data_IF_200190658987
#
_entry.id   IF_200190658987
#
_cell.length_a   1.000
_cell.length_b   1.000
_cell.length_c   1.000
_cell.angle_alpha   90.00
_cell.angle_beta   90.00
_cell.angle_gamma   90.00
#
_symmetry.space_group_name_H-M   'P 1'
#
loop_
_entity.id
_entity.type
_entity.pdbx_description
1 polymer ?
#
# COMPACT_ATOMS: atom_id res chain seq x y z
N UNK A 1 -41.33 34.97 13.40
CA UNK A 1 -40.73 34.05 14.54
C UNK A 1 -41.74 32.89 14.79
N UNK A 2 -41.14 31.78 14.14
CA UNK A 2 -42.44 30.63 14.27
C UNK A 2 -40.94 29.61 14.00
N UNK A 3 -40.50 28.84 15.19
CA UNK A 3 -39.68 27.68 15.49
C UNK A 3 -39.92 26.52 14.74
N UNK A 4 -39.20 25.63 13.84
CA UNK A 4 -39.27 24.53 13.32
C UNK A 4 -38.80 23.55 13.95
N UNK A 5 -39.56 22.45 14.19
CA UNK A 5 -38.85 21.53 15.59
C UNK A 5 -39.09 20.16 14.47
N UNK A 6 -37.93 19.45 14.34
CA UNK A 6 -37.64 17.75 13.73
C UNK A 6 -38.65 16.91 13.04
N UNK A 7 -39.90 16.99 13.32
CA UNK A 7 -40.82 16.39 12.94
C UNK A 7 -41.70 16.60 11.84
N UNK A 8 -41.09 17.13 10.41
CA UNK A 8 -41.60 16.97 8.91
C UNK A 8 -40.65 16.48 8.40
N UNK A 9 -39.82 15.65 8.41
CA UNK A 9 -38.80 14.75 7.65
C UNK A 9 -39.34 13.93 7.13
N UNK A 10 -40.42 13.34 7.24
CA UNK A 10 -40.37 11.97 6.64
C UNK A 10 -42.13 12.01 6.68
N UNK A 11 -42.80 12.55 5.21
CA UNK A 11 -43.84 12.31 4.49
C UNK A 11 -43.92 13.13 3.53
N UNK A 12 -43.61 12.91 2.06
CA UNK A 12 -43.34 13.47 1.23
C UNK A 12 -43.24 12.25 -0.07
N UNK A 13 -44.38 11.64 -0.43
CA UNK A 13 -44.04 11.09 -2.43
C UNK A 13 -43.41 10.04 -3.10
N UNK A 14 -43.81 9.26 -2.64
CA UNK A 14 -43.72 7.93 -3.63
C UNK A 14 -44.49 8.41 -4.69
N UNK A 15 -43.99 9.18 -6.05
CA UNK A 15 -44.70 8.73 -7.29
C UNK A 15 -43.86 9.61 -8.35
N UNK A 16 -43.22 8.43 -9.64
CA UNK A 16 -43.55 9.07 -10.64
C UNK A 16 -41.63 9.73 -10.97
N UNK A 17 -40.80 8.70 -11.16
CA UNK A 17 -39.65 8.34 -12.33
C UNK A 17 -39.16 7.09 -12.23
N UNK A 18 -39.25 6.32 -13.45
CA UNK A 18 -38.36 5.28 -14.21
C UNK A 18 -37.30 6.60 -14.45
N UNK A 19 -36.18 7.00 -13.41
CA UNK A 19 -35.12 7.22 -13.37
C UNK A 19 -34.10 6.89 -14.47
N UNK A 20 -34.24 7.44 -15.63
CA UNK A 20 -33.11 6.91 -16.91
C UNK A 20 -31.76 7.26 -16.08
N UNK A 21 -31.15 6.31 -15.68
CA UNK A 21 -29.79 6.73 -15.25
C UNK A 21 -28.89 7.83 -16.03
N UNK A 22 -29.34 9.09 -16.20
CA UNK A 22 -28.46 9.94 -16.79
C UNK A 22 -27.00 9.39 -16.12
N UNK A 23 -26.27 9.18 -17.14
CA UNK A 23 -24.74 8.77 -17.12
C UNK A 23 -24.20 9.93 -16.43
N UNK A 24 -23.88 9.66 -15.30
CA UNK A 24 -23.39 11.07 -14.47
C UNK A 24 -21.88 11.20 -15.54
N UNK A 25 -22.22 12.35 -15.56
CA UNK A 25 -21.03 13.11 -16.81
C UNK A 25 -19.66 13.05 -15.36
N UNK A 26 -18.81 12.44 -15.61
CA UNK A 26 -17.76 12.39 -14.69
C UNK A 26 -17.13 13.66 -15.37
N UNK A 27 -17.17 14.65 -14.24
CA UNK A 27 -16.67 15.87 -14.47
C UNK A 27 -15.43 15.77 -14.88
N UNK A 28 -14.77 16.73 -15.47
CA UNK A 28 -13.08 16.30 -15.76
C UNK A 28 -12.45 16.81 -14.43
N UNK A 29 -11.38 16.17 -14.63
CA UNK A 29 -10.48 15.44 -13.49
C UNK A 29 -10.16 16.99 -12.97
N UNK A 30 -10.18 17.79 -11.77
CA UNK A 30 -9.42 18.84 -11.57
C UNK A 30 -8.23 18.60 -10.93
N UNK A 31 -7.62 18.95 -10.83
CA UNK A 31 -5.88 18.30 -10.20
C UNK A 31 -5.83 19.82 -9.07
N UNK A 32 -5.26 19.13 -7.87
CA UNK A 32 -5.16 19.79 -6.68
C UNK A 32 -6.40 19.96 -5.76
N UNK A 33 -6.14 21.04 -4.71
CA UNK A 33 -7.27 21.07 -3.56
C UNK A 33 -6.88 19.50 -2.86
N UNK A 34 -7.19 20.62 -1.07
CA UNK A 34 -7.65 19.19 -0.34
C UNK A 34 -8.77 18.50 -0.41
N UNK A 35 -8.06 17.18 -0.24
CA UNK A 35 -8.79 15.79 0.32
C UNK A 35 -9.11 15.69 1.41
N UNK A 36 -10.51 15.94 1.84
CA UNK A 36 -10.65 15.63 3.73
C UNK A 36 -11.54 14.09 3.43
N UNK A 37 -10.84 13.08 4.55
CA UNK A 37 -11.47 11.41 4.24
C UNK A 37 -11.33 11.29 5.51
N UNK A 38 -12.28 11.21 6.22
CA UNK A 38 -12.21 10.07 7.51
C UNK A 38 -12.37 9.05 7.45
N UNK A 39 -10.81 8.51 8.36
CA UNK A 39 -10.54 7.41 8.62
C UNK A 39 -10.31 6.90 10.01
N UNK A 40 -11.47 6.16 10.46
CA UNK A 40 -11.64 5.44 11.51
C UNK A 40 -11.69 3.74 11.75
N UNK A 41 -10.79 3.12 12.73
CA UNK A 41 -10.58 3.45 13.76
C UNK A 41 -8.95 4.60 13.22
N UNK A 42 -8.50 5.39 14.41
CA UNK A 42 -7.06 5.87 13.92
C UNK A 42 -5.95 4.66 13.61
N UNK A 43 -5.12 4.81 12.61
CA UNK A 43 -4.10 3.74 11.87
C UNK A 43 -3.18 3.74 13.03
N UNK A 44 -2.56 2.58 13.86
CA UNK A 44 -1.98 2.40 14.62
C UNK A 44 -0.84 2.89 14.18
N UNK A 45 -0.37 2.64 13.10
CA UNK A 45 1.17 3.09 12.49
C UNK A 45 1.04 3.91 10.88
N UNK A 46 1.82 4.51 10.42
CA UNK A 46 0.89 5.12 8.71
C UNK A 46 1.70 4.03 7.76
N UNK A 47 2.97 3.02 8.08
CA UNK A 47 3.44 2.08 6.68
C UNK A 47 2.80 0.74 7.30
N UNK A 48 2.17 -0.05 6.51
CA UNK A 48 1.78 -1.35 6.36
C UNK A 48 2.94 -2.60 6.58
N UNK A 49 4.15 -2.53 7.10
CA UNK A 49 5.11 -3.51 7.07
C UNK A 49 5.19 -4.36 7.81
N UNK A 50 4.35 -4.10 9.10
CA UNK A 50 4.10 -5.03 10.35
C UNK A 50 2.69 -5.41 10.75
N UNK A 51 2.13 -4.80 9.77
CA UNK A 51 0.56 -5.50 10.39
C UNK A 51 -0.60 -5.21 9.06
N UNK A 52 -2.12 -5.55 9.74
CA UNK A 52 -2.52 -5.47 8.16
C UNK A 52 -4.45 -4.53 9.11
N UNK A 53 -3.97 -3.57 9.54
CA UNK A 53 -4.88 -2.91 10.01
C UNK A 53 -5.54 -2.04 8.61
N UNK A 54 -6.75 -2.23 8.97
CA UNK A 54 -7.68 -1.79 7.49
C UNK A 54 -7.28 0.06 6.95
N UNK A 55 -7.48 0.62 8.53
CA UNK A 55 -7.08 2.25 8.91
C UNK A 55 -5.91 2.61 8.04
N UNK A 56 -4.56 1.73 8.03
CA UNK A 56 -3.47 1.90 7.47
C UNK A 56 -2.87 1.27 6.24
N UNK A 57 -4.16 0.43 5.92
CA UNK A 57 -3.55 -0.11 4.02
C UNK A 57 -4.60 1.19 3.45
N UNK A 58 -5.27 1.90 4.19
CA UNK A 58 -5.79 2.74 3.43
C UNK A 58 -4.73 4.04 3.15
N UNK A 59 -3.71 4.17 4.62
CA UNK A 59 -3.51 4.86 4.81
C UNK A 59 -1.85 4.97 3.61
N UNK A 60 -1.13 3.95 3.99
CA UNK A 60 0.15 3.66 3.61
C UNK A 60 0.23 3.93 2.09
N UNK A 61 -0.46 3.35 1.55
CA UNK A 61 -0.42 3.68 -0.05
C UNK A 61 -0.57 5.42 -0.77
N UNK A 62 -0.51 6.34 -0.04
CA UNK A 62 -0.43 7.60 0.32
C UNK A 62 0.74 8.10 0.57
N UNK A 63 1.76 7.40 1.37
CA UNK A 63 2.93 7.87 1.89
C UNK A 63 4.19 6.76 1.67
N UNK A 64 3.74 5.74 0.48
CA UNK A 64 4.51 4.54 0.06
C UNK A 64 4.05 4.48 -1.29
N UNK A 65 4.92 3.90 -2.00
CA UNK A 65 4.81 3.17 -3.54
C UNK A 65 4.88 2.26 -3.26
N UNK A 66 4.25 0.99 -4.41
CA UNK A 66 5.00 -0.08 -4.58
C UNK A 66 5.75 -0.64 -6.07
N UNK A 67 5.99 -1.77 -6.12
CA UNK A 67 7.04 -1.91 -7.51
C UNK A 67 5.69 -1.60 -8.52
N UNK A 68 4.56 -1.76 -8.18
CA UNK A 68 3.06 -2.30 -9.32
C UNK A 68 2.00 -1.15 -8.84
N UNK A 69 1.43 -0.75 -9.47
CA UNK A 69 0.09 -0.38 -9.10
C UNK A 69 -1.02 -1.19 -10.52
N UNK A 70 -2.59 -1.37 -10.03
CA UNK A 70 -3.18 -1.99 -10.37
C UNK A 70 -4.38 -0.71 -10.91
N UNK A 71 -4.83 -0.70 -11.80
CA UNK A 71 -6.10 -0.50 -12.66
C UNK A 71 -7.55 -1.30 -12.39
N UNK A 72 -8.42 -0.41 -13.09
CA UNK A 72 -9.94 -0.93 -12.13
C UNK A 72 -10.58 -2.02 -13.00
N UNK A 73 -9.54 -2.55 -13.68
CA UNK A 73 -9.62 -3.98 -14.87
C UNK A 73 -8.54 -4.68 -13.71
N UNK A 74 -7.99 -5.00 -12.56
CA UNK A 74 -6.90 -5.45 -12.39
C UNK A 74 -6.30 -5.85 -13.17
N UNK A 75 -5.73 -4.98 -14.55
CA UNK A 75 -4.28 -5.30 -14.84
C UNK A 75 -2.90 -4.64 -14.26
N UNK A 76 -1.79 -5.12 -13.75
CA UNK A 76 -0.48 -4.44 -13.55
C UNK A 76 -0.25 -3.13 -14.37
N UNK A 77 0.40 -2.41 -13.84
CA UNK A 77 0.58 -1.28 -13.81
C UNK A 77 2.08 -0.33 -13.50
N UNK A 78 2.70 0.20 -14.27
CA UNK A 78 4.20 0.61 -13.91
C UNK A 78 3.80 1.92 -12.81
N UNK A 79 4.74 1.40 -11.38
CA UNK A 79 4.85 2.56 -10.47
C UNK A 79 6.44 2.93 -10.65
N UNK A 80 6.61 2.55 -9.39
CA UNK A 80 8.74 2.02 -9.05
C UNK A 80 8.76 1.37 -9.88
N UNK A 81 8.99 0.30 -10.70
CA UNK A 81 8.70 0.11 -11.64
C UNK A 81 8.60 0.44 -13.50
N UNK A 82 9.15 0.11 -13.96
CA UNK A 82 8.92 0.92 -15.42
C UNK A 82 8.65 -0.12 -16.25
N UNK A 83 8.99 -1.47 -15.98
CA UNK A 83 8.89 -2.81 -16.91
C UNK A 83 9.05 -3.90 -16.38
N UNK A 84 8.43 -5.23 -16.38
CA UNK A 84 8.94 -6.38 -15.72
C UNK A 84 9.18 -7.16 -17.01
N UNK A 85 9.91 -8.64 -17.06
CA UNK A 85 9.81 -9.81 -17.68
C UNK A 85 9.65 -10.88 -16.26
N UNK A 86 8.84 -11.90 -16.81
CA UNK A 86 8.77 -13.30 -15.83
C UNK A 86 9.28 -14.42 -17.12
N UNK A 87 10.16 -15.28 -16.55
CA UNK A 87 11.15 -16.02 -16.75
C UNK A 87 10.31 -17.05 -17.47
N UNK A 88 10.60 -18.10 -18.23
CA UNK A 88 9.63 -18.89 -19.09
C UNK A 88 9.02 -20.15 -18.19
N UNK A 89 9.95 -20.46 -16.62
CA UNK A 89 9.32 -21.28 -16.00
C UNK A 89 8.81 -20.95 -14.55
N UNK A 90 8.57 -19.13 -14.87
CA UNK A 90 8.05 -18.81 -13.92
C UNK A 90 8.26 -17.95 -12.55
N UNK A 91 9.90 -18.59 -12.32
CA UNK A 91 10.76 -18.70 -11.25
C UNK A 91 11.54 -17.38 -10.95
N UNK A 92 11.70 -16.40 -11.94
CA UNK A 92 12.36 -14.99 -11.75
C UNK A 92 11.52 -13.99 -12.87
N UNK A 93 11.07 -12.71 -11.73
CA UNK A 93 10.42 -11.85 -12.38
C UNK A 93 11.62 -10.47 -12.15
N UNK A 94 12.21 -9.77 -12.88
CA UNK A 94 13.24 -9.08 -12.89
C UNK A 94 12.16 -7.68 -13.78
N UNK A 95 12.52 -6.93 -12.75
CA UNK A 95 12.23 -5.54 -13.16
C UNK A 95 13.20 -3.92 -13.40
N UNK A 96 12.60 -3.48 -14.25
CA UNK A 96 13.73 -2.03 -14.51
C UNK A 96 12.86 -1.24 -13.76
N UNK A 97 13.70 -0.37 -12.93
CA UNK A 97 13.33 0.49 -12.03
C UNK A 97 13.17 1.99 -12.78
N UNK A 98 11.93 2.90 -11.88
CA UNK A 98 12.54 4.25 -12.24
C UNK A 98 13.67 4.77 -11.98
N UNK A 99 14.11 5.75 -13.07
CA UNK A 99 15.68 6.58 -12.43
C UNK A 99 14.97 7.71 -12.25
N UNK A 100 16.34 8.40 -11.25
CA UNK A 100 15.73 10.08 -10.81
C UNK A 100 15.05 9.87 -10.30
N UNK A 101 14.02 8.94 -9.48
CA UNK A 101 13.06 8.71 -8.08
C UNK A 101 14.57 9.16 -6.67
N UNK A 102 13.48 9.83 -6.00
CA UNK A 102 14.33 10.16 -4.37
C UNK A 102 13.21 10.17 -3.11
N UNK A 103 14.10 9.85 -2.10
CA UNK A 103 13.05 9.52 -1.02
C UNK A 103 13.01 10.89 -0.42
N UNK A 104 12.39 11.28 0.12
CA UNK A 104 11.32 12.22 0.59
C UNK A 104 12.72 13.28 1.58
N UNK A 105 13.79 12.45 2.21
CA UNK A 105 15.25 13.05 2.34
C UNK A 105 15.96 13.51 1.40
N UNK A 106 15.29 13.33 0.29
CA UNK A 106 16.56 13.69 -1.02
C UNK A 106 17.51 12.80 -1.49
N UNK A 107 17.50 10.94 -0.52
CA UNK A 107 18.19 9.73 -0.84
C UNK A 107 17.43 9.45 -2.30
N UNK A 108 18.60 8.95 -2.92
CA UNK A 108 17.80 8.22 -4.28
C UNK A 108 17.14 6.88 -3.63
N UNK A 109 16.04 6.52 -4.30
CA UNK A 109 15.83 5.39 -4.53
C UNK A 109 16.43 4.66 -5.23
N UNK A 110 16.66 3.15 -5.28
CA UNK A 110 17.39 2.01 -5.42
C UNK A 110 16.67 0.48 -5.58
N UNK A 111 17.30 -0.14 -6.32
CA UNK A 111 16.81 -1.70 -6.28
C UNK A 111 17.11 -2.45 -4.58
N UNK A 112 18.44 -2.07 -4.29
CA UNK A 112 18.58 -2.37 -3.18
C UNK A 112 17.49 -2.06 -1.72
N UNK A 113 16.74 -0.86 -2.06
CA UNK A 113 15.21 -0.69 -1.32
C UNK A 113 14.55 -1.66 -1.47
N UNK A 114 14.28 -2.04 -2.94
CA UNK A 114 12.87 -3.20 -3.03
C UNK A 114 14.10 -4.28 -2.46
N UNK A 115 14.79 -5.18 -2.85
CA UNK A 115 15.34 -6.30 -1.77
C UNK A 115 15.20 -5.89 -0.43
N UNK A 116 15.53 -4.85 0.55
CA UNK A 116 15.10 -4.30 1.95
C UNK A 116 13.61 -4.96 2.25
N UNK A 117 13.00 -4.18 1.38
CA UNK A 117 11.51 -3.87 1.84
C UNK A 117 10.98 -5.16 1.79
N UNK A 118 11.23 -6.78 0.76
CA UNK A 118 10.82 -7.67 -0.20
C UNK A 118 11.00 -8.36 1.58
N UNK A 119 12.44 -7.97 1.75
CA UNK A 119 12.91 -9.07 2.92
C UNK A 119 12.07 -8.67 4.20
N UNK A 120 12.30 -7.71 4.88
CA UNK A 120 10.97 -7.34 5.95
C UNK A 120 9.52 -7.87 5.88
N UNK A 121 9.26 -7.54 5.01
CA UNK A 121 7.73 -8.13 4.88
C UNK A 121 7.83 -9.85 4.66
N UNK A 122 8.69 -9.95 4.58
CA UNK A 122 8.79 -12.03 4.65
C UNK A 122 9.31 -12.29 6.11
N UNK A 123 10.03 -11.25 6.45
CA UNK A 123 10.06 -11.58 8.03
C UNK A 123 9.08 -11.19 9.03
N UNK A 124 8.23 -10.40 8.86
CA UNK A 124 8.06 -9.15 10.09
C UNK A 124 6.17 -9.19 9.48
N UNK A 125 5.69 -8.69 8.47
CA UNK A 125 4.72 -9.19 7.96
C UNK A 125 3.03 -10.02 8.41
N UNK A 126 2.60 -9.79 8.78
CA UNK A 126 1.60 -11.19 9.20
C UNK A 126 1.15 -12.16 7.92
N UNK A 127 0.94 -11.18 6.28
CA UNK A 127 0.58 -11.79 5.37
C UNK A 127 1.83 -12.07 4.61
N UNK A 128 2.72 -10.98 4.65
CA UNK A 128 3.72 -11.10 3.77
C UNK A 128 4.95 -12.45 3.76
N UNK A 129 4.78 -12.90 4.84
CA UNK A 129 5.82 -14.15 5.02
C UNK A 129 4.85 -15.19 4.43
N UNK A 130 3.88 -15.23 4.08
CA UNK A 130 2.77 -16.37 3.43
C UNK A 130 2.57 -15.88 1.90
N UNK A 131 2.92 -14.82 1.45
CA UNK A 131 2.52 -14.16 0.73
C UNK A 131 3.88 -14.48 -0.67
N UNK A 132 4.94 -13.70 0.27
CA UNK A 132 6.37 -13.97 -0.15
C UNK A 132 7.52 -15.05 -0.06
N UNK A 133 6.67 -16.28 1.01
CA UNK A 133 6.98 -17.73 1.78
C UNK A 133 8.25 -18.18 0.42
N UNK A 134 7.40 -18.09 -0.92
CA UNK A 134 8.15 -18.28 -2.16
C UNK A 134 9.58 -17.77 -2.73
N UNK A 135 9.75 -16.87 -2.31
CA UNK A 135 10.96 -15.58 -2.70
C UNK A 135 12.36 -16.01 -1.64
N UNK A 136 13.06 -16.52 -2.87
CA UNK A 136 14.35 -17.28 -2.21
C UNK A 136 15.45 -16.13 -2.30
N UNK A 137 15.18 -15.51 -3.26
CA UNK A 137 16.50 -14.02 -3.00
C UNK A 137 15.97 -13.00 -3.86
N UNK A 138 16.40 -11.79 -3.66
CA UNK A 138 16.35 -10.85 -4.66
C UNK A 138 17.60 -9.98 -5.04
N UNK A 139 18.12 -10.49 -5.71
CA UNK A 139 19.21 -9.94 -6.62
C UNK A 139 19.11 -8.55 -7.20
N UNK A 140 20.08 -7.78 -6.81
CA UNK A 140 20.50 -6.24 -7.02
C UNK A 140 21.30 -6.23 -8.14
N UNK A 141 21.55 -6.61 -9.19
CA UNK A 141 22.91 -6.33 -10.25
C UNK A 141 22.86 -5.16 -10.61
N UNK A 142 22.30 -3.94 -10.69
CA UNK A 142 22.84 -3.00 -10.19
C UNK A 142 21.26 -1.25 -9.74
N UNK A 143 21.75 -0.37 -9.95
CA UNK A 143 20.53 -0.07 -8.84
C UNK A 143 19.26 0.16 -9.24
N UNK A 144 19.29 -0.20 -10.88
CA UNK A 144 17.88 0.40 -11.60
C UNK A 144 17.28 -1.03 -11.77
N UNK A 145 17.51 -2.09 -11.34
CA UNK A 145 17.34 -3.47 -11.85
C UNK A 145 17.30 -4.25 -10.16
N UNK A 146 15.72 -5.10 -9.95
CA UNK A 146 15.56 -5.54 -8.72
C UNK A 146 15.09 -7.17 -9.87
N UNK A 147 15.61 -8.17 -9.27
CA UNK A 147 15.57 -9.53 -9.65
C UNK A 147 14.21 -9.97 -8.19
N UNK A 148 13.10 -10.65 -8.68
CA UNK A 148 12.73 -11.34 -7.43
C UNK A 148 12.86 -13.17 -7.97
N UNK A 149 13.52 -14.07 -7.02
CA UNK A 149 13.39 -15.16 -7.30
C UNK A 149 12.64 -16.47 -6.27
N UNK A 150 12.10 -16.97 -7.17
CA UNK A 150 11.51 -17.69 -6.48
C UNK A 150 11.80 -19.38 -6.59
N UNK A 151 11.04 -19.99 -5.10
CA UNK A 151 10.73 -21.43 -5.07
C UNK A 151 10.17 -22.54 -6.13
N UNK A 152 9.27 -21.75 -6.30
CA UNK A 152 8.16 -22.25 -7.32
C UNK A 152 7.00 -21.32 -8.01
N UNK A 153 6.72 -21.52 -8.87
CA UNK A 153 5.83 -20.78 -9.37
C UNK A 153 4.71 -20.06 -8.87
N UNK A 154 4.55 -18.83 -8.50
CA UNK A 154 3.92 -17.61 -8.53
C UNK A 154 3.38 -16.98 -9.10
N UNK A 155 1.84 -16.97 -9.82
CA UNK A 155 1.09 -16.22 -10.50
C UNK A 155 0.68 -14.92 -9.69
N UNK A 156 -0.13 -15.21 -8.72
CA UNK A 156 -0.23 -13.79 -8.10
C UNK A 156 0.83 -12.85 -7.39
N UNK A 157 2.04 -12.87 -7.97
CA UNK A 157 3.02 -12.31 -7.26
C UNK A 157 2.71 -10.88 -7.74
N UNK A 158 2.65 -10.92 -8.98
CA UNK A 158 2.71 -9.23 -9.60
C UNK A 158 1.49 -8.44 -8.74
N UNK A 159 0.18 -9.26 -8.79
CA UNK A 159 -0.52 -9.09 -7.75
C UNK A 159 0.10 -8.41 -6.27
N UNK A 160 0.33 -8.84 -5.73
CA UNK A 160 0.88 -8.74 -4.30
C UNK A 160 1.87 -7.09 -4.57
N UNK A 161 2.76 -7.01 -5.43
CA UNK A 161 3.69 -5.78 -5.36
C UNK A 161 2.84 -4.50 -5.60
N UNK A 162 1.74 -3.95 -4.93
CA UNK A 162 1.12 -2.75 -4.79
C UNK A 162 1.34 -2.38 -3.36
N UNK A 163 1.66 -1.07 -3.41
CA UNK A 163 1.83 -0.18 -1.90
C UNK A 163 1.03 -0.54 -0.53
N UNK A 164 0.02 -1.10 -0.86
CA UNK A 164 -0.73 -1.97 0.24
C UNK A 164 -0.83 -2.91 0.67
N UNK A 165 -0.12 -3.60 0.16
CA UNK A 165 0.54 -5.42 0.21
C UNK A 165 2.17 -5.27 0.43
N UNK A 166 2.85 -4.65 -0.78
CA UNK A 166 4.36 -4.73 -0.37
C UNK A 166 4.78 -3.21 -0.59
N UNK A 167 4.52 -2.41 0.14
CA UNK A 167 5.02 -1.08 0.28
C UNK A 167 6.69 -1.02 0.04
N UNK A 168 7.45 -0.36 -0.84
CA UNK A 168 8.66 -0.13 -0.92
C UNK A 168 8.85 0.99 0.09
N UNK A 169 10.43 0.71 1.10
CA UNK A 169 10.82 1.58 2.30
C UNK A 169 12.39 1.77 2.00
N UNK A 170 12.75 3.05 2.42
CA UNK A 170 14.07 3.33 2.27
C UNK A 170 14.79 2.17 3.26
N UNK A 171 15.85 1.72 2.43
CA UNK A 171 16.67 0.90 3.21
C UNK A 171 17.82 1.43 4.18
N UNK A 172 18.25 2.99 4.23
CA UNK A 172 18.43 3.46 5.09
C UNK A 172 17.94 3.95 6.46
N UNK A 173 16.75 4.17 6.31
CA UNK A 173 15.71 4.32 7.39
C UNK A 173 15.15 2.94 8.13
N UNK A 174 15.09 2.02 7.57
CA UNK A 174 14.79 0.88 7.94
C UNK A 174 15.52 -0.31 8.12
N UNK A 175 16.54 -0.10 8.67
CA UNK A 175 17.91 -0.67 8.59
C UNK A 175 18.19 -0.62 10.42
N UNK A 176 18.19 -1.79 10.56
CA UNK A 176 18.68 -2.42 11.88
C UNK A 176 17.30 -2.25 12.66
N UNK A 177 17.27 -1.90 14.81
CA UNK A 177 16.08 -2.66 15.39
C UNK A 177 15.15 -1.69 15.56
N UNK A 178 14.70 -0.61 14.18
CA UNK A 178 14.00 0.39 14.16
C UNK A 178 12.53 -0.52 14.14
N UNK A 179 12.36 -1.90 14.00
CA UNK A 179 10.83 -2.55 13.63
C UNK A 179 10.67 -3.23 15.74
N UNK A 180 12.05 -3.44 16.50
CA UNK A 180 11.69 -3.21 17.70
C UNK A 180 11.77 -2.04 18.62
N UNK A 181 11.64 -1.03 18.04
CA UNK A 181 11.60 0.36 18.01
C UNK A 181 9.60 0.69 18.26
N UNK A 182 10.15 0.07 17.49
CA UNK A 182 7.57 0.39 17.77
C UNK A 182 7.22 -1.14 19.04
N UNK A 183 7.81 -0.48 20.26
CA UNK A 183 7.49 -0.99 21.21
C UNK A 183 5.93 -0.29 21.60
N UNK A 184 5.16 -1.50 21.69
CA UNK A 184 3.68 -0.86 21.86
C UNK A 184 3.59 -0.13 22.96
N UNK A 185 2.95 1.56 22.96
CA UNK A 185 2.96 1.97 24.12
C UNK A 185 1.47 1.68 24.76
N UNK A 186 2.09 0.50 25.09
CA UNK A 186 0.67 0.22 26.57
C UNK A 186 1.86 0.66 27.34
N UNK A 187 1.78 1.64 27.47
CA UNK A 187 2.13 1.96 28.73
C UNK A 187 0.82 0.85 29.84
N UNK A 188 1.86 -0.18 31.05
CA UNK A 188 1.36 -0.41 31.93
C UNK A 188 1.22 0.81 32.93
N UNK A 189 0.12 1.57 32.43
CA UNK A 189 -0.37 2.83 33.94
C UNK A 189 -1.68 1.62 34.07
N UNK A 190 -0.80 1.04 35.74
CA UNK A 190 -2.23 0.99 36.71
C UNK A 190 -1.64 -0.61 37.51
N UNK A 191 -0.99 -1.00 38.25
CA UNK A 191 -0.95 -2.37 39.22
C UNK A 191 0.59 -2.44 39.76
N UNK A 192 -0.19 -1.31 40.90
CA UNK A 192 1.05 -1.33 42.18
C UNK A 192 0.81 -2.03 42.97
N UNK A 193 1.76 -3.04 43.24
CA UNK A 193 1.73 -3.64 44.88
C UNK A 193 0.65 -5.00 45.32
N UNK A 194 2.21 -5.62 45.82
CA UNK A 194 1.79 -6.80 46.21
C UNK A 194 1.88 -8.15 45.52
#
# INVERSE_FOLDING_TARGET
>A
MTALTRRHFTAGLAAGSLGLAVPARAGTPRRGGTLTMVIQPEPPILVSLTHTAGPTTRVSPKVTEGLLAFDLDFRPRPQLATAWEVSGDGLRYRFSLRRGVKWHDGRPFTSADVAHSVRLLKEHHPRGRGTLAGVVDVPTPDPHTAEIVLSRPAPYLLAALTASETPIVPKHRYDGDVLGGFKWSSQRLGGGRL
#
